data_IF_180290593124
#
_entry.id   IF_180290593124
#
_cell.length_a   1.000
_cell.length_b   1.000
_cell.length_c   1.000
_cell.angle_alpha   90.00
_cell.angle_beta   90.00
_cell.angle_gamma   90.00
#
_symmetry.space_group_name_H-M   'P 1'
#
loop_
_entity.id
_entity.type
_entity.pdbx_description
1 polymer ?
#
# COMPACT_ATOMS: atom_id res chain seq x y z
N UNK A 1 2.30 -24.71 -6.87
CA UNK A 1 2.13 -24.68 -6.71
C UNK A 1 1.39 -24.09 -7.53
N UNK A 2 0.70 -23.91 -7.86
CA UNK A 2 0.37 -23.80 -8.57
C UNK A 2 0.16 -22.63 -8.78
N UNK A 3 0.17 -21.38 -8.43
CA UNK A 3 0.19 -20.12 -9.17
C UNK A 3 1.21 -20.28 -9.87
N UNK A 4 1.42 -20.91 -10.58
CA UNK A 4 2.28 -21.32 -11.15
C UNK A 4 1.70 -20.50 -12.61
N UNK A 5 1.16 -21.03 -12.87
CA UNK A 5 0.92 -20.46 -14.10
C UNK A 5 0.17 -19.34 -14.54
N UNK A 6 -0.41 -18.89 -14.17
CA UNK A 6 -1.21 -17.77 -14.64
C UNK A 6 0.03 -16.77 -14.32
N UNK A 7 1.06 -17.06 -14.57
CA UNK A 7 1.64 -15.77 -14.22
C UNK A 7 1.50 -14.67 -14.95
N UNK A 8 1.27 -14.16 -16.05
CA UNK A 8 1.27 -13.64 -16.85
C UNK A 8 -0.07 -12.34 -15.79
N UNK A 9 -0.83 -13.03 -15.10
CA UNK A 9 -1.99 -11.93 -14.93
C UNK A 9 -1.27 -12.01 -13.11
N UNK A 10 -0.52 -11.97 -13.00
CA UNK A 10 -0.16 -11.89 -11.43
C UNK A 10 0.21 -10.38 -11.64
N UNK A 11 0.96 -9.79 -12.23
CA UNK A 11 1.51 -8.58 -11.95
C UNK A 11 0.73 -7.57 -12.38
N UNK A 12 -0.42 -7.66 -12.33
CA UNK A 12 -1.07 -5.92 -12.68
C UNK A 12 -0.94 -5.74 -11.74
N UNK A 13 -0.05 -4.29 -11.54
CA UNK A 13 -0.25 -3.21 -10.57
C UNK A 13 -1.95 -2.39 -10.60
N UNK A 14 -2.58 -1.99 -9.38
CA UNK A 14 -3.59 -1.20 -9.36
C UNK A 14 -3.04 0.23 -9.35
N UNK A 15 -3.28 1.14 -9.84
CA UNK A 15 -2.45 2.58 -10.00
C UNK A 15 -3.54 3.52 -8.99
N UNK A 16 -3.28 4.05 -8.01
CA UNK A 16 -4.20 5.08 -7.37
C UNK A 16 -3.81 6.50 -7.41
N UNK A 17 -3.91 7.14 -7.38
CA UNK A 17 -4.28 8.89 -7.58
C UNK A 17 -4.06 9.34 -6.18
N UNK A 18 -3.32 10.45 -6.31
CA UNK A 18 -3.53 11.10 -4.63
C UNK A 18 -3.04 12.42 -4.47
N UNK A 19 -3.17 13.32 -3.92
CA UNK A 19 -2.59 14.92 -3.60
C UNK A 19 -1.41 14.36 -2.72
N UNK A 20 -0.77 14.84 -2.77
CA UNK A 20 0.70 14.25 -1.69
C UNK A 20 1.69 16.28 -1.53
N UNK A 21 1.50 16.26 -0.54
CA UNK A 21 2.33 17.89 -0.22
C UNK A 21 2.00 18.32 -1.45
N UNK A 22 0.87 18.65 -1.82
CA UNK A 22 0.17 19.57 -2.95
C UNK A 22 0.65 19.56 -4.85
N UNK A 23 1.19 18.38 -4.58
CA UNK A 23 1.66 17.78 -6.09
C UNK A 23 0.74 16.21 -6.61
N UNK A 24 0.01 15.74 -7.75
CA UNK A 24 -0.51 15.26 -7.59
C UNK A 24 0.50 14.09 -8.23
N UNK A 25 0.06 12.89 -7.36
CA UNK A 25 0.81 11.22 -7.78
C UNK A 25 -0.06 10.38 -8.11
N UNK A 26 0.71 9.57 -7.99
CA UNK A 26 0.30 8.36 -8.61
C UNK A 26 0.94 7.00 -7.87
N UNK A 27 0.07 6.14 -7.25
CA UNK A 27 0.53 4.99 -6.49
C UNK A 27 0.35 3.81 -6.99
N UNK A 28 1.28 2.81 -7.74
CA UNK A 28 1.04 1.78 -8.55
C UNK A 28 1.52 0.76 -7.08
N UNK A 29 0.38 -0.42 -6.71
CA UNK A 29 0.47 -1.30 -5.90
C UNK A 29 0.17 -2.50 -6.13
N UNK A 30 0.31 -4.35 -5.94
CA UNK A 30 -0.40 -4.94 -6.29
C UNK A 30 -1.98 -4.88 -5.81
N UNK A 31 -3.06 -5.12 -5.95
CA UNK A 31 -4.25 -5.61 -5.48
C UNK A 31 -4.02 -5.79 -3.49
N UNK A 32 -3.37 -6.61 -3.25
CA UNK A 32 -3.23 -7.42 -2.07
C UNK A 32 -2.64 -6.31 -1.39
N UNK A 33 -1.88 -5.76 -1.48
CA UNK A 33 -1.49 -4.45 -0.97
C UNK A 33 -2.49 -3.56 -0.38
N UNK A 34 -2.71 -2.96 -1.66
CA UNK A 34 -4.28 -2.24 -1.37
C UNK A 34 -5.41 -2.59 -0.74
N UNK A 35 -5.71 -3.85 -0.81
CA UNK A 35 -6.60 -4.34 0.42
C UNK A 35 -5.90 -3.97 1.79
N UNK A 36 -5.04 -4.38 2.09
CA UNK A 36 -4.11 -4.43 3.74
C UNK A 36 -3.98 -2.45 3.65
N UNK A 37 -3.90 -1.92 2.63
CA UNK A 37 -3.96 -0.49 3.07
C UNK A 37 -5.42 0.23 3.55
N UNK A 38 -6.33 -0.09 2.82
CA UNK A 38 -7.44 -0.48 2.97
C UNK A 38 -8.09 -0.59 4.41
N UNK A 39 -7.43 -1.77 5.46
CA UNK A 39 -7.80 -2.42 6.25
C UNK A 39 -7.02 -1.65 7.44
N UNK A 40 -6.03 -0.92 6.72
CA UNK A 40 -4.77 -0.04 7.77
C UNK A 40 -5.49 1.35 8.00
N UNK A 41 -5.84 1.99 6.88
CA UNK A 41 -6.83 3.05 6.90
C UNK A 41 -7.91 2.94 7.95
N UNK A 42 -9.20 1.99 7.72
CA UNK A 42 -10.14 2.17 8.41
C UNK A 42 -9.81 1.83 9.70
N UNK A 43 -8.30 1.02 10.34
CA UNK A 43 -8.46 0.80 11.84
C UNK A 43 -7.93 2.00 12.28
N UNK A 44 -7.85 2.71 11.71
CA UNK A 44 -6.98 4.78 11.98
C UNK A 44 -7.72 5.59 11.63
N UNK A 45 -8.95 5.15 11.30
CA UNK A 45 -10.36 6.41 11.30
C UNK A 45 -9.56 7.08 10.20
N UNK A 46 -8.85 6.98 9.00
CA UNK A 46 -8.07 8.00 7.90
C UNK A 46 -8.57 7.08 7.05
N UNK A 47 -8.97 8.16 5.86
CA UNK A 47 -9.32 7.79 4.35
C UNK A 47 -7.95 7.52 3.71
N UNK A 48 -8.05 6.72 2.54
CA UNK A 48 -6.74 6.48 2.12
C UNK A 48 -6.08 7.68 1.73
N UNK A 49 -6.41 8.60 0.81
CA UNK A 49 -5.53 9.86 0.93
C UNK A 49 -4.91 9.95 2.05
N UNK A 50 -5.75 10.39 3.38
CA UNK A 50 -5.24 11.01 4.72
C UNK A 50 -4.06 9.45 4.91
N UNK A 51 -4.26 8.17 4.68
CA UNK A 51 -3.18 7.37 5.27
C UNK A 51 -1.67 7.24 3.96
N UNK A 52 -1.99 7.63 3.15
CA UNK A 52 -0.69 7.96 2.02
C UNK A 52 -0.32 9.11 2.44
N UNK A 53 -0.62 10.52 3.03
CA UNK A 53 -0.11 11.21 3.21
C UNK A 53 0.69 11.23 4.37
N UNK A 54 0.13 10.11 5.73
CA UNK A 54 0.99 9.85 6.41
C UNK A 54 2.50 9.16 6.07
N UNK A 55 1.89 8.26 4.86
CA UNK A 55 3.54 7.14 4.74
C UNK A 55 4.19 7.72 4.25
N UNK A 56 3.60 9.45 3.25
CA UNK A 56 4.71 10.10 2.66
C UNK A 56 5.70 10.57 3.29
N UNK A 57 4.74 11.18 4.42
CA UNK A 57 5.44 12.03 5.83
C UNK A 57 6.55 11.26 6.48
N UNK A 58 6.52 9.97 6.57
CA UNK A 58 7.35 9.53 7.35
C UNK A 58 8.03 8.42 6.73
N UNK A 59 8.53 8.37 5.57
CA UNK A 59 9.34 7.20 4.62
C UNK A 59 10.05 7.85 4.54
N UNK A 60 10.58 8.79 5.33
CA UNK A 60 12.30 9.78 4.45
C UNK A 60 12.67 9.23 3.13
N UNK A 61 13.68 8.86 3.18
CA UNK A 61 14.19 8.87 1.68
C UNK A 61 13.52 7.10 0.88
N UNK A 62 12.76 6.09 1.72
CA UNK A 62 12.04 5.26 1.11
C UNK A 62 10.91 5.72 -0.38
N UNK A 63 11.48 5.17 -1.09
CA UNK A 63 10.51 5.07 -2.03
C UNK A 63 8.63 4.79 -1.36
N UNK A 64 7.91 5.76 -1.99
CA UNK A 64 6.57 5.77 -1.73
C UNK A 64 6.34 4.16 -1.44
N UNK A 65 6.37 3.39 -3.05
CA UNK A 65 6.01 1.72 -3.12
C UNK A 65 6.25 1.62 -2.05
N UNK A 66 7.90 1.63 -1.83
CA UNK A 66 8.48 0.47 -0.80
C UNK A 66 7.75 0.70 0.24
N UNK A 67 7.48 2.16 1.27
CA UNK A 67 7.10 2.68 2.31
C UNK A 67 5.76 1.93 2.59
N UNK A 68 4.98 2.05 1.56
CA UNK A 68 3.30 1.29 1.44
C UNK A 68 3.27 -0.04 1.74
N UNK A 69 4.25 -0.56 1.32
CA UNK A 69 4.34 -2.34 0.69
C UNK A 69 4.95 -2.63 2.35
N UNK A 70 5.73 -2.07 2.76
CA UNK A 70 6.82 -2.00 4.47
C UNK A 70 5.39 -2.03 5.38
N UNK A 71 4.65 -1.16 5.36
CA UNK A 71 3.83 -0.49 6.39
C UNK A 71 2.81 -1.98 5.91
N UNK A 72 2.20 -2.17 5.00
CA UNK A 72 1.55 -3.48 4.77
C UNK A 72 1.76 -4.96 5.63
N UNK A 73 3.16 -5.05 5.12
CA UNK A 73 3.54 -5.67 5.54
C UNK A 73 3.69 -6.52 6.96
N UNK A 74 4.02 -4.86 7.84
CA UNK A 74 4.39 -4.84 9.09
C UNK A 74 2.93 -5.15 9.91
N UNK A 75 1.58 -4.59 9.08
CA UNK A 75 0.47 -4.07 9.90
C UNK A 75 -0.04 -6.27 9.92
N UNK A 76 -0.10 -6.69 8.59
CA UNK A 76 -0.21 -8.27 8.29
C UNK A 76 0.54 -8.99 8.64
N UNK A 77 1.88 -9.00 9.71
CA UNK A 77 2.94 -9.48 10.15
C UNK A 77 1.75 -9.09 11.93
N UNK A 78 2.19 -8.14 12.44
CA UNK A 78 1.83 -8.30 13.67
C UNK A 78 0.17 -8.82 14.21
N UNK A 79 -0.88 -8.78 12.75
CA UNK A 79 -2.25 -9.25 12.99
C UNK A 79 -1.83 -10.50 12.83
N UNK A 80 -1.13 -11.25 12.52
CA UNK A 80 -0.70 -12.78 12.85
C UNK A 80 -0.13 -13.38 13.45
N UNK A 81 0.33 -12.35 14.31
CA UNK A 81 0.89 -12.42 16.00
C UNK A 81 0.14 -13.12 17.03
N UNK A 82 0.13 -14.31 17.74
CA UNK A 82 -0.28 -14.93 18.10
C UNK A 82 0.08 -14.67 19.58
#
# INVERSE_FOLDING_TARGET
MAFIHGGGKVSMLKKRSVVLSGHATSVALEPEFWAVLDAVAAARGLSQAGLLAWIDETRGRRPLASACRLLALDWAASKNTV
#
